data_IF_358890543714
#
_entry.id   IF_358890543714
#
_cell.length_a   1.000
_cell.length_b   1.000
_cell.length_c   1.000
_cell.angle_alpha   90.00
_cell.angle_beta   90.00
_cell.angle_gamma   90.00
#
_symmetry.space_group_name_H-M   'P 1'
#
loop_
_entity.id
_entity.type
_entity.pdbx_description
1 polymer ?
#
# COMPACT_ATOMS: atom_id res chain seq x y z
N UNK A 1 -48.92 -59.34 -2.16
CA UNK A 1 -47.78 -58.31 -1.76
C UNK A 1 -46.27 -59.14 -1.31
N UNK A 2 -45.51 -58.95 -1.81
CA UNK A 2 -44.49 -59.44 -2.17
C UNK A 2 -43.25 -57.85 -1.81
N UNK A 3 -42.97 -58.02 -0.36
CA UNK A 3 -41.86 -57.13 0.40
C UNK A 3 -40.36 -57.38 -0.21
N UNK A 4 -39.94 -56.42 -0.95
CA UNK A 4 -38.41 -56.84 -1.69
C UNK A 4 -37.55 -56.40 -0.74
N UNK A 5 -36.84 -57.04 0.25
CA UNK A 5 -35.77 -56.53 1.08
C UNK A 5 -34.30 -56.29 0.55
N UNK A 6 -33.96 -55.19 0.45
CA UNK A 6 -33.02 -55.09 -0.41
C UNK A 6 -31.22 -54.87 0.42
N UNK A 7 -30.61 -55.42 0.67
CA UNK A 7 -29.38 -55.74 1.61
C UNK A 7 -28.03 -55.17 0.84
N UNK A 8 -27.69 -54.04 1.71
CA UNK A 8 -26.88 -52.85 0.68
C UNK A 8 -25.45 -53.46 1.63
N UNK A 9 -24.86 -54.34 0.90
CA UNK A 9 -23.47 -55.10 1.00
C UNK A 9 -22.40 -53.82 1.06
N UNK A 10 -21.88 -53.40 2.47
CA UNK A 10 -20.88 -52.08 2.47
C UNK A 10 -19.92 -52.92 2.48
N UNK A 11 -18.87 -52.61 1.25
CA UNK A 11 -17.26 -53.02 0.68
C UNK A 11 -16.22 -52.08 1.02
N UNK A 12 -15.57 -52.05 2.38
CA UNK A 12 -14.41 -51.15 3.37
C UNK A 12 -13.46 -51.95 2.90
N UNK A 13 -13.32 -51.44 1.53
CA UNK A 13 -12.07 -51.52 1.31
C UNK A 13 -10.58 -50.54 2.27
N UNK A 14 -9.99 -51.52 2.92
CA UNK A 14 -8.44 -50.64 3.64
C UNK A 14 -7.90 -50.91 3.08
N UNK A 15 -7.22 -49.30 2.25
CA UNK A 15 -5.72 -49.52 1.68
C UNK A 15 -4.61 -49.15 2.52
N UNK A 16 -3.87 -50.06 3.47
CA UNK A 16 -2.78 -49.57 3.86
C UNK A 16 -1.49 -49.62 3.06
N UNK A 17 -1.61 -48.01 2.99
CA UNK A 17 -0.35 -47.91 1.90
C UNK A 17 0.93 -47.69 2.90
N UNK A 18 2.30 -48.76 2.72
CA UNK A 18 2.85 -48.20 3.40
C UNK A 18 4.14 -47.20 2.67
N UNK A 19 4.12 -45.87 3.27
CA UNK A 19 5.10 -45.07 2.95
C UNK A 19 6.64 -45.70 3.80
N UNK A 20 7.33 -46.38 3.26
CA UNK A 20 8.61 -46.43 3.13
C UNK A 20 9.41 -45.28 2.64
N UNK A 21 9.56 -44.57 3.85
CA UNK A 21 10.81 -43.55 3.70
C UNK A 21 11.93 -43.87 3.75
N UNK A 22 12.28 -43.45 3.00
CA UNK A 22 14.28 -43.85 2.64
C UNK A 22 15.08 -42.65 2.67
N UNK A 23 15.34 -42.87 4.22
CA UNK A 23 16.65 -42.28 4.73
C UNK A 23 17.90 -41.92 4.08
N UNK A 24 18.22 -40.85 3.15
CA UNK A 24 19.10 -40.83 2.70
C UNK A 24 20.44 -39.56 3.92
N UNK A 25 20.92 -40.40 3.90
CA UNK A 25 21.96 -39.47 4.59
C UNK A 25 22.84 -38.88 4.06
N UNK A 26 22.80 -37.82 4.41
CA UNK A 26 23.46 -36.55 3.50
C UNK A 26 25.13 -36.63 4.77
N UNK A 27 26.54 -37.39 4.01
CA UNK A 27 27.56 -36.89 4.76
C UNK A 27 28.02 -35.39 4.44
N UNK A 28 28.27 -34.90 6.11
CA UNK A 28 28.85 -33.76 6.51
C UNK A 28 30.21 -33.67 5.94
N UNK A 29 30.55 -33.15 4.82
CA UNK A 29 31.74 -32.92 4.47
C UNK A 29 32.07 -31.55 5.93
N UNK A 30 32.87 -31.87 6.15
CA UNK A 30 32.96 -30.45 7.32
C UNK A 30 34.51 -29.70 6.65
N UNK A 31 34.13 -28.85 5.59
CA UNK A 31 35.22 -28.02 5.41
C UNK A 31 36.08 -26.78 6.40
N UNK A 32 37.08 -27.16 7.32
CA UNK A 32 37.55 -26.10 8.03
C UNK A 32 37.42 -25.04 7.55
N UNK A 33 37.19 -24.13 8.63
CA UNK A 33 37.45 -22.44 7.76
C UNK A 33 38.91 -22.32 8.00
N UNK A 34 39.51 -21.71 6.41
CA UNK A 34 41.07 -21.56 6.40
C UNK A 34 40.86 -19.90 6.44
N UNK A 35 41.90 -19.42 7.75
CA UNK A 35 42.57 -18.23 7.94
C UNK A 35 42.62 -17.35 6.67
N UNK A 36 41.46 -16.60 6.56
CA UNK A 36 42.03 -15.36 5.76
C UNK A 36 42.63 -14.33 6.61
N UNK A 37 43.80 -14.02 6.35
CA UNK A 37 44.64 -12.77 7.15
C UNK A 37 44.22 -12.01 6.21
N UNK A 38 43.43 -10.33 7.05
CA UNK A 38 43.17 -9.63 6.36
C UNK A 38 44.55 -8.64 6.20
N UNK A 39 45.32 -8.07 5.31
CA UNK A 39 46.59 -7.15 5.36
C UNK A 39 45.64 -5.35 5.60
N UNK A 40 45.60 -5.20 6.40
CA UNK A 40 45.58 -4.06 6.90
C UNK A 40 46.19 -2.54 6.39
N UNK A 41 46.10 -2.38 4.74
CA UNK A 41 46.73 -1.83 4.73
C UNK A 41 46.02 -0.31 5.37
N UNK A 42 47.03 0.73 6.00
CA UNK A 42 46.53 2.31 6.69
C UNK A 42 46.18 2.91 5.29
N UNK A 43 44.57 3.91 5.24
CA UNK A 43 44.77 5.09 4.49
C UNK A 43 44.81 6.06 5.41
N UNK A 44 46.24 6.35 5.98
CA UNK A 44 46.49 7.54 6.68
C UNK A 44 45.76 9.19 5.88
N UNK A 45 44.49 9.07 6.64
CA UNK A 45 43.83 10.63 6.35
C UNK A 45 44.49 11.63 7.23
N UNK A 46 45.39 12.46 6.37
CA UNK A 46 45.58 14.01 6.70
C UNK A 46 44.60 14.71 7.08
N UNK A 47 44.83 15.58 8.06
CA UNK A 47 43.83 16.26 8.71
C UNK A 47 44.26 17.74 8.13
N UNK A 48 43.59 18.15 6.98
CA UNK A 48 43.93 19.10 6.36
C UNK A 48 42.93 21.09 6.93
N UNK A 49 43.38 22.07 7.83
CA UNK A 49 42.68 22.63 8.75
C UNK A 49 41.65 22.89 7.55
N UNK A 50 40.54 23.34 8.18
CA UNK A 50 39.64 24.81 7.38
C UNK A 50 39.26 26.00 8.78
N UNK A 51 39.92 26.61 8.33
CA UNK A 51 39.63 27.76 9.32
C UNK A 51 38.44 28.05 9.01
N UNK A 52 37.84 28.03 9.95
CA UNK A 52 36.50 29.09 10.21
C UNK A 52 36.33 30.51 10.05
N UNK A 53 36.14 31.22 8.39
CA UNK A 53 36.01 32.47 8.65
C UNK A 53 34.78 32.76 9.16
N UNK A 54 34.14 33.70 9.80
CA UNK A 54 32.66 34.13 10.90
C UNK A 54 32.62 35.24 9.61
N UNK A 55 31.70 35.16 9.08
CA UNK A 55 31.20 36.35 8.61
C UNK A 55 29.57 36.70 9.38
N UNK A 56 29.73 37.71 9.53
CA UNK A 56 28.57 38.91 10.28
C UNK A 56 27.88 38.94 9.08
N UNK A 57 26.72 38.52 8.93
CA UNK A 57 25.86 39.05 8.45
C UNK A 57 24.59 40.14 9.29
N UNK A 58 24.48 41.40 8.56
CA UNK A 58 24.00 42.46 9.57
C UNK A 58 22.51 42.21 9.16
N UNK A 59 21.79 42.32 10.09
CA UNK A 59 20.49 42.54 10.22
C UNK A 59 19.83 44.04 9.85
N UNK A 60 19.64 43.45 8.10
CA UNK A 60 18.57 44.90 7.61
C UNK A 60 17.08 44.67 8.15
N UNK A 61 16.62 45.39 9.13
CA UNK A 61 15.02 46.23 9.55
C UNK A 61 14.41 46.58 7.89
N UNK A 62 13.59 45.66 7.64
CA UNK A 62 12.73 46.09 6.67
C UNK A 62 11.29 46.49 7.71
N UNK A 63 11.09 47.65 7.95
CA UNK A 63 9.53 47.81 8.48
C UNK A 63 8.77 48.26 7.92
N UNK A 64 8.24 46.93 7.68
CA UNK A 64 6.44 47.18 6.55
C UNK A 64 5.53 47.76 7.25
N UNK A 65 5.25 49.49 6.93
CA UNK A 65 3.78 49.54 7.12
C UNK A 65 2.62 49.59 6.51
N UNK A 66 1.91 49.02 7.81
CA UNK A 66 0.61 48.77 7.99
C UNK A 66 -0.01 50.00 7.15
N UNK A 67 -0.42 50.11 5.81
CA UNK A 67 -1.76 50.73 5.47
C UNK A 67 -2.89 50.54 5.44
N UNK A 68 -3.94 50.36 6.70
CA UNK A 68 -4.99 50.09 6.86
C UNK A 68 -6.24 50.23 5.53
N UNK A 69 -6.58 49.64 4.77
CA UNK A 69 -7.64 49.40 3.52
C UNK A 69 -9.13 49.08 4.88
N UNK A 70 -9.87 49.99 5.28
CA UNK A 70 -11.38 50.00 5.36
C UNK A 70 -12.03 50.11 4.62
N UNK A 71 -12.59 48.71 4.37
CA UNK A 71 -13.75 48.56 3.37
C UNK A 71 -15.01 48.92 4.53
N UNK A 72 -15.55 49.63 3.40
CA UNK A 72 -17.17 50.40 4.30
C UNK A 72 -18.14 49.01 3.44
N UNK A 73 -18.75 48.65 4.79
CA UNK A 73 -20.30 47.43 4.42
C UNK A 73 -21.11 48.66 3.98
N UNK A 74 -21.28 47.88 2.81
CA UNK A 74 -22.46 48.88 1.93
C UNK A 74 -23.84 47.64 1.94
N UNK A 75 -24.87 47.73 2.76
CA UNK A 75 -26.10 47.06 2.65
C UNK A 75 -26.58 46.54 0.79
N UNK A 76 -26.61 45.07 0.61
CA UNK A 76 -27.38 44.23 -0.18
C UNK A 76 -28.25 43.38 0.35
N UNK A 77 -29.24 43.85 0.82
CA UNK A 77 -30.80 43.50 0.71
C UNK A 77 -31.47 42.89 0.16
N UNK A 78 -31.12 41.45 -0.45
CA UNK A 78 -31.48 41.04 -1.82
C UNK A 78 -33.26 40.46 -1.58
N UNK A 79 -34.01 40.99 -1.45
CA UNK A 79 -35.63 40.14 -1.27
C UNK A 79 -35.64 38.62 -1.61
N UNK A 80 -35.52 37.76 -0.88
CA UNK A 80 -36.42 36.82 -0.71
C UNK A 80 -38.05 36.78 -1.20
N UNK A 81 -38.19 36.00 -2.64
CA UNK A 81 -39.74 35.56 -3.00
C UNK A 81 -39.22 35.16 -4.56
N UNK A 82 -39.98 33.99 -4.38
CA UNK A 82 -40.36 33.58 -5.28
C UNK A 82 -39.51 32.75 -6.50
N UNK A 83 -39.11 31.24 -5.45
CA UNK A 83 -39.25 29.93 -6.71
C UNK A 83 -39.13 29.03 -5.57
N UNK A 84 -40.56 28.96 -5.42
CA UNK A 84 -41.45 27.09 -5.09
C UNK A 84 -41.94 26.93 -6.04
N UNK A 85 -41.54 25.79 -6.98
CA UNK A 85 -42.23 25.03 -7.82
C UNK A 85 -41.05 24.52 -8.81
N UNK A 86 -41.32 22.88 -9.32
CA UNK A 86 -40.46 22.27 -9.92
C UNK A 86 -38.89 21.18 -9.56
N UNK A 87 -39.15 20.69 -8.51
CA UNK A 87 -38.43 19.72 -8.02
C UNK A 87 -39.20 18.87 -7.40
N UNK A 88 -39.32 18.30 -8.87
CA UNK A 88 -40.58 16.57 -8.61
C UNK A 88 -39.81 15.86 -10.00
N UNK A 89 -38.76 14.93 -9.73
CA UNK A 89 -38.17 14.06 -10.88
C UNK A 89 -36.83 14.20 -11.46
N UNK A 90 -35.73 13.74 -10.51
CA UNK A 90 -34.69 13.50 -11.09
C UNK A 90 -34.14 12.38 -9.76
N UNK A 91 -34.88 11.26 -8.81
CA UNK A 91 -34.53 10.22 -8.33
C UNK A 91 -33.73 9.47 -9.39
N UNK A 92 -32.42 10.10 -9.48
CA UNK A 92 -31.25 9.32 -10.28
C UNK A 92 -30.53 8.37 -8.95
N UNK A 93 -30.65 7.38 -9.16
CA UNK A 93 -29.45 6.02 -8.60
C UNK A 93 -28.49 6.45 -8.50
N UNK A 94 -28.03 7.69 -7.65
CA UNK A 94 -26.46 7.51 -7.05
C UNK A 94 -26.43 6.26 -6.28
N UNK A 95 -25.87 5.16 -6.75
CA UNK A 95 -25.62 4.29 -6.10
C UNK A 95 -24.29 4.47 -4.79
N UNK A 96 -25.28 4.62 -3.21
CA UNK A 96 -24.55 5.16 -2.32
C UNK A 96 -23.34 4.29 -2.24
N UNK A 97 -22.40 4.30 -2.33
CA UNK A 97 -21.38 3.96 -2.43
C UNK A 97 -21.15 3.44 -0.60
N UNK A 98 -21.72 2.44 -0.21
CA UNK A 98 -21.58 1.83 1.06
C UNK A 98 -20.51 2.24 2.17
N UNK A 99 -20.31 3.93 2.60
CA UNK A 99 -19.23 4.06 3.45
C UNK A 99 -18.61 2.53 4.24
N UNK A 100 -17.46 1.93 3.92
CA UNK A 100 -17.12 0.77 4.38
C UNK A 100 -16.95 0.70 5.88
N UNK A 101 -17.55 -0.13 6.79
CA UNK A 101 -17.44 0.44 8.18
C UNK A 101 -16.10 -0.52 7.96
N UNK A 102 -14.80 0.27 8.89
CA UNK A 102 -13.94 0.35 9.31
C UNK A 102 -13.59 -0.68 10.74
N UNK A 103 -12.96 -1.76 10.52
CA UNK A 103 -13.25 -2.80 12.03
C UNK A 103 -12.52 -1.50 12.73
N UNK A 104 -12.95 -2.27 14.36
CA UNK A 104 -11.99 -1.78 15.21
C UNK A 104 -10.42 -2.48 15.05
N UNK A 105 -9.84 -1.97 16.05
CA UNK A 105 -8.24 -2.11 16.56
C UNK A 105 -8.26 -3.61 16.45
N UNK A 106 -8.66 -3.88 17.75
CA UNK A 106 -9.44 -5.44 18.67
C UNK A 106 -9.89 -6.45 16.85
N UNK A 107 -10.42 -6.08 15.78
CA UNK A 107 -10.95 -6.93 15.33
C UNK A 107 -9.83 -6.68 14.20
N UNK A 108 -8.90 -5.96 13.61
CA UNK A 108 -7.74 -5.99 12.89
C UNK A 108 -7.02 -6.71 13.63
N UNK A 109 -6.75 -6.84 14.49
CA UNK A 109 -5.91 -7.59 15.30
C UNK A 109 -6.12 -9.30 15.32
N UNK A 110 -7.24 -9.82 15.11
CA UNK A 110 -7.80 -11.40 14.80
C UNK A 110 -7.87 -11.83 13.87
N UNK A 111 -8.23 -9.91 12.55
CA UNK A 111 -8.17 -10.48 10.94
C UNK A 111 -7.16 -10.54 10.33
N UNK A 112 -6.22 -9.70 10.72
CA UNK A 112 -4.77 -9.80 9.85
C UNK A 112 -4.32 -10.33 10.60
N UNK A 113 -3.05 -10.65 9.59
CA UNK A 113 -1.85 -11.77 9.97
C UNK A 113 -1.02 -10.40 11.13
N UNK A 114 -0.08 -10.78 11.78
CA UNK A 114 1.02 -10.30 12.53
C UNK A 114 1.90 -9.41 11.34
N UNK A 115 2.15 -9.55 10.30
CA UNK A 115 2.87 -8.51 9.49
C UNK A 115 2.07 -7.67 8.73
N UNK A 116 0.78 -8.10 8.64
CA UNK A 116 0.07 -7.39 7.92
C UNK A 116 -0.51 -5.92 9.33
N UNK A 117 -1.05 -6.28 10.47
CA UNK A 117 -0.82 -5.82 11.77
C UNK A 117 0.15 -4.70 11.74
N UNK A 118 1.52 -5.54 11.66
CA UNK A 118 2.34 -4.19 11.79
C UNK A 118 3.05 -3.23 11.05
N UNK A 119 2.52 -3.83 9.59
CA UNK A 119 2.71 -2.71 8.50
C UNK A 119 1.78 -1.69 8.49
N UNK A 120 0.33 -2.20 8.29
CA UNK A 120 -0.85 -1.19 7.94
C UNK A 120 -0.93 -0.23 9.61
N UNK A 121 -0.98 -0.75 11.13
CA UNK A 121 -1.00 -0.08 11.71
C UNK A 121 -0.04 0.22 12.84
N UNK A 122 1.19 -0.02 12.68
CA UNK A 122 2.55 0.38 13.30
C UNK A 122 3.23 0.64 12.35
N UNK A 123 3.03 1.14 10.98
CA UNK A 123 3.79 1.88 9.92
C UNK A 123 4.93 1.06 10.05
N UNK A 124 4.94 -0.14 10.03
CA UNK A 124 6.35 -1.30 9.34
C UNK A 124 6.37 -1.53 8.32
N UNK A 125 7.35 -1.87 7.44
CA UNK A 125 7.79 -2.16 6.61
C UNK A 125 7.87 -3.88 6.16
N UNK A 126 7.96 -4.88 5.24
CA UNK A 126 8.33 -5.70 5.14
C UNK A 126 9.50 -6.01 4.45
N UNK A 127 10.40 -7.02 4.30
CA UNK A 127 11.40 -7.54 3.81
C UNK A 127 11.33 -7.17 2.12
N UNK A 128 12.61 -6.57 1.74
CA UNK A 128 11.87 -6.69 -0.02
C UNK A 128 12.67 -8.18 -0.45
N UNK A 129 11.98 -8.48 -1.65
CA UNK A 129 12.04 -10.02 -2.35
C UNK A 129 11.51 -10.83 -1.39
N UNK A 130 10.54 -10.54 -0.61
CA UNK A 130 10.22 -11.64 0.55
C UNK A 130 9.21 -11.31 1.09
N UNK A 131 8.23 -10.88 0.03
CA UNK A 131 6.74 -10.76 0.35
C UNK A 131 6.11 -10.93 -1.11
N UNK A 132 4.54 -10.81 -0.87
CA UNK A 132 3.97 -11.58 -2.17
C UNK A 132 3.45 -11.15 -3.71
N UNK A 133 4.03 -9.68 -3.76
CA UNK A 133 3.74 -8.94 -4.58
C UNK A 133 4.69 -8.45 -5.18
N UNK A 134 5.80 -8.34 -4.92
CA UNK A 134 7.14 -7.92 -5.65
C UNK A 134 7.06 -8.24 -7.21
N UNK A 135 7.08 -9.78 -7.47
CA UNK A 135 6.85 -10.19 -8.22
C UNK A 135 5.67 -10.68 -8.83
N UNK A 136 4.36 -10.18 -8.54
CA UNK A 136 3.01 -10.02 -9.37
C UNK A 136 3.22 -10.11 -10.61
N UNK A 137 2.67 -10.75 -11.77
CA UNK A 137 2.90 -10.27 -12.96
C UNK A 137 1.31 -10.33 -13.86
N UNK A 138 0.46 -11.14 -12.51
CA UNK A 138 -1.09 -11.01 -13.08
C UNK A 138 -1.79 -9.86 -13.14
N UNK A 139 -2.53 -9.84 -14.21
CA UNK A 139 -3.54 -9.16 -14.74
C UNK A 139 -4.76 -9.01 -13.20
N UNK A 140 -4.79 -7.60 -12.46
CA UNK A 140 -6.44 -7.34 -12.11
C UNK A 140 -5.40 -5.94 -11.34
N UNK A 141 -6.32 -5.94 -10.07
CA UNK A 141 -6.05 -4.65 -9.02
C UNK A 141 -5.03 -5.22 -8.06
N UNK A 142 -5.04 -4.06 -6.85
CA UNK A 142 -4.49 -4.40 -5.66
C UNK A 142 -5.70 -3.19 -4.72
N UNK A 143 -5.88 -4.13 -3.95
CA UNK A 143 -7.05 -2.95 -3.02
C UNK A 143 -6.72 -3.47 -1.39
N UNK A 144 -6.77 -2.00 -0.89
CA UNK A 144 -6.38 -2.08 0.83
C UNK A 144 -7.09 -3.00 1.08
N UNK A 145 -5.88 -3.93 1.87
CA UNK A 145 -6.38 -5.42 3.06
C UNK A 145 -7.51 -4.88 3.42
N UNK A 146 -7.35 -3.84 4.29
CA UNK A 146 -8.42 -3.43 5.86
C UNK A 146 -9.86 -3.19 5.02
N UNK A 147 -10.39 -2.05 4.19
CA UNK A 147 -10.90 -1.58 3.71
C UNK A 147 -11.79 -2.19 2.22
N UNK A 148 -10.66 -2.37 1.50
CA UNK A 148 -11.15 -2.84 0.49
C UNK A 148 -10.94 -2.24 -1.12
N UNK A 149 -10.62 -1.17 -0.24
CA UNK A 149 -10.72 0.30 -1.20
C UNK A 149 -9.64 -0.38 -2.28
N UNK A 150 -9.46 0.30 -3.86
CA UNK A 150 -9.23 -0.31 -4.60
C UNK A 150 -8.12 1.29 -5.05
N UNK A 151 -7.05 0.61 -5.06
CA UNK A 151 -5.50 1.47 -4.76
C UNK A 151 -4.82 1.38 -6.49
N UNK A 152 -4.43 0.25 -6.37
CA UNK A 152 -3.69 0.32 -7.63
C UNK A 152 -4.04 -0.72 -8.72
N UNK A 153 -3.59 -0.96 -10.03
CA UNK A 153 -3.66 -1.38 -11.32
C UNK A 153 -2.41 -1.97 -11.58
N UNK A 154 -2.42 -3.33 -12.16
CA UNK A 154 -1.32 -4.49 -12.77
C UNK A 154 -0.99 -3.26 -13.93
N UNK A 155 -1.63 -3.11 -14.58
CA UNK A 155 -1.65 -1.89 -15.53
C UNK A 155 -0.36 -0.95 -15.62
N UNK A 156 -0.38 -0.20 -14.03
CA UNK A 156 0.49 0.77 -13.93
C UNK A 156 1.89 0.22 -12.99
N UNK A 157 1.57 -1.07 -12.49
CA UNK A 157 2.93 -2.05 -12.02
C UNK A 157 4.20 -1.98 -12.92
N UNK A 158 5.69 -1.87 -12.39
CA UNK A 158 6.47 -2.30 -13.27
C UNK A 158 7.61 -2.63 -12.14
N UNK A 159 8.91 -3.38 -12.83
CA UNK A 159 9.80 -4.06 -12.04
C UNK A 159 10.63 -2.96 -11.83
N UNK A 160 10.84 -2.47 -10.56
CA UNK A 160 11.41 -1.24 -9.78
C UNK A 160 12.72 -1.71 -9.66
N UNK A 161 12.86 -3.13 -8.93
CA UNK A 161 14.51 -4.05 -8.73
C UNK A 161 14.55 -3.19 -7.08
N UNK A 162 13.76 -2.54 -6.18
CA UNK A 162 13.55 -2.30 -5.04
C UNK A 162 13.07 -3.51 -4.25
N UNK A 163 12.52 -4.39 -4.84
CA UNK A 163 12.27 -5.52 -3.66
C UNK A 163 10.75 -5.56 -3.13
N UNK A 164 9.74 -4.63 -3.34
CA UNK A 164 8.47 -4.63 -3.01
C UNK A 164 7.82 -3.85 -4.69
N UNK A 165 6.46 -4.28 -4.56
CA UNK A 165 5.36 -3.56 -5.45
C UNK A 165 5.50 -2.59 -5.33
N UNK A 166 6.14 -2.00 -7.16
CA UNK A 166 5.64 -0.43 -7.51
C UNK A 166 4.89 0.21 -8.41
N UNK A 167 4.36 1.26 -8.50
CA UNK A 167 3.45 1.55 -9.63
C UNK A 167 3.53 2.99 -9.53
N UNK A 168 3.44 3.01 -10.95
CA UNK A 168 3.23 4.80 -11.74
C UNK A 168 2.43 5.24 -11.22
N UNK A 169 1.15 5.11 -10.27
CA UNK A 169 0.08 5.82 -10.03
C UNK A 169 -0.69 5.11 -9.64
N UNK A 170 -2.10 6.08 -8.60
CA UNK A 170 -3.02 4.98 -8.26
C UNK A 170 -4.27 4.77 -9.29
N UNK A 171 -4.96 4.08 -9.12
CA UNK A 171 -6.52 4.10 -9.58
C UNK A 171 -7.31 5.33 -9.56
N UNK A 172 -7.41 5.75 -7.69
CA UNK A 172 -8.26 7.07 -7.80
C UNK A 172 -7.32 7.87 -6.73
N UNK A 173 -6.39 9.29 -7.02
CA UNK A 173 -5.84 9.77 -6.50
C UNK A 173 -6.58 9.79 -4.77
N UNK A 174 -7.79 9.89 -5.14
CA UNK A 174 -9.14 10.11 -3.45
C UNK A 174 -9.09 9.08 -3.10
N UNK A 175 -8.82 8.00 -3.12
CA UNK A 175 -8.48 7.04 -2.42
C UNK A 175 -6.90 6.52 -1.66
N UNK A 176 -6.32 8.13 -1.33
CA UNK A 176 -5.03 7.71 -0.65
C UNK A 176 -4.87 9.23 -0.24
N UNK A 177 -4.15 8.94 0.83
CA UNK A 177 -3.41 10.10 1.71
C UNK A 177 -1.79 10.35 1.46
N UNK A 178 -1.23 11.15 1.17
CA UNK A 178 0.06 12.04 1.58
C UNK A 178 0.27 12.23 2.51
N UNK A 179 1.03 12.24 3.68
CA UNK A 179 1.59 12.82 4.31
C UNK A 179 3.04 12.78 4.77
N UNK A 180 4.05 13.96 5.49
CA UNK A 180 5.30 13.77 5.61
C UNK A 180 5.57 12.69 6.57
N UNK A 181 6.87 12.30 6.16
CA UNK A 181 7.13 11.37 7.22
C UNK A 181 8.77 11.75 7.22
N UNK A 182 9.27 11.72 8.78
CA UNK A 182 9.87 12.54 9.27
C UNK A 182 11.09 11.45 9.96
N UNK A 183 10.88 10.16 9.90
CA UNK A 183 11.23 9.05 10.46
C UNK A 183 12.73 8.49 9.69
N UNK A 184 13.96 8.59 10.53
CA UNK A 184 15.06 7.75 10.02
C UNK A 184 16.18 9.06 9.29
N UNK A 185 16.21 9.95 9.78
CA UNK A 185 16.78 11.45 9.49
C UNK A 185 16.96 11.68 8.24
N UNK A 186 15.42 10.91 7.48
CA UNK A 186 15.21 11.35 6.01
C UNK A 186 13.73 12.21 5.97
N UNK A 187 13.30 13.22 5.14
CA UNK A 187 11.65 13.18 4.93
C UNK A 187 11.48 12.30 3.78
N UNK A 188 10.23 12.15 3.96
CA UNK A 188 9.62 10.91 2.79
C UNK A 188 7.83 11.06 2.47
N UNK A 189 7.38 11.21 1.70
CA UNK A 189 5.96 11.22 1.19
C UNK A 189 5.53 9.79 1.92
N UNK A 190 5.09 9.62 2.82
CA UNK A 190 4.36 8.36 3.02
C UNK A 190 2.98 8.26 2.66
N UNK A 191 2.45 7.38 2.10
CA UNK A 191 1.27 6.60 1.32
C UNK A 191 0.16 5.92 2.23
N UNK A 192 -0.98 6.53 2.42
CA UNK A 192 -1.95 5.74 3.57
C UNK A 192 -3.11 5.53 2.50
N UNK A 193 -3.77 4.57 2.79
CA UNK A 193 -5.22 4.54 2.67
C UNK A 193 -6.21 5.54 3.41
N UNK A 194 -7.35 6.39 2.56
CA UNK A 194 -7.93 7.38 2.92
C UNK A 194 -9.23 6.53 4.14
N UNK A 195 -10.01 5.58 3.56
CA UNK A 195 -10.47 5.11 4.18
C UNK A 195 -10.14 4.53 5.50
N UNK A 196 -9.19 3.75 5.58
CA UNK A 196 -8.60 3.31 6.59
C UNK A 196 -7.49 3.58 7.41
N UNK A 197 -7.07 4.17 6.74
CA UNK A 197 -5.74 5.54 7.32
C UNK A 197 -4.87 4.22 7.85
N UNK A 198 -4.64 3.14 6.49
CA UNK A 198 -3.61 2.10 6.67
C UNK A 198 -2.13 2.77 6.34
N UNK A 199 -1.25 2.70 6.66
CA UNK A 199 -0.16 2.98 6.26
C UNK A 199 0.25 1.52 4.80
N UNK A 200 0.42 2.41 3.89
CA UNK A 200 0.71 1.39 2.62
C UNK A 200 2.19 1.23 2.26
N UNK A 201 2.75 2.95 2.26
CA UNK A 201 4.06 2.40 1.43
C UNK A 201 4.65 3.91 1.38
N UNK A 202 5.49 4.33 0.96
CA UNK A 202 5.81 5.66 0.40
C UNK A 202 6.00 5.90 -1.25
N UNK A 203 5.89 7.50 -1.37
CA UNK A 203 6.20 7.81 -2.70
C UNK A 203 7.72 8.58 -2.89
N UNK A 204 8.10 8.28 -4.16
CA UNK A 204 9.47 8.35 -4.29
C UNK A 204 9.03 9.30 -5.77
N UNK A 205 10.47 10.18 -5.97
CA UNK A 205 10.38 10.96 -7.66
C UNK A 205 11.55 10.27 -8.54
N UNK A 206 11.81 8.72 -8.47
CA UNK A 206 12.87 7.79 -9.02
C UNK A 206 12.17 7.17 -9.95
N UNK A 207 10.67 7.03 -10.67
CA UNK A 207 9.84 6.10 -11.49
C UNK A 207 9.81 6.54 -12.96
N UNK A 208 9.55 5.62 -13.66
CA UNK A 208 9.58 5.94 -15.05
C UNK A 208 8.66 7.30 -15.44
N UNK A 209 9.34 7.66 -16.67
CA UNK A 209 8.28 8.39 -17.31
C UNK A 209 7.01 8.31 -18.32
N UNK A 210 6.23 8.04 -18.01
CA UNK A 210 5.44 9.82 -18.10
C UNK A 210 5.73 10.31 -17.13
N UNK A 211 5.14 9.91 -15.23
CA UNK A 211 5.03 10.84 -14.55
C UNK A 211 6.13 10.95 -13.16
N UNK A 212 7.49 10.08 -13.44
CA UNK A 212 8.58 10.40 -13.01
C UNK A 212 8.21 10.00 -11.44
N UNK A 213 7.09 9.36 -10.88
CA UNK A 213 6.93 8.61 -9.67
C UNK A 213 6.88 7.20 -9.65
N UNK A 214 7.39 7.04 -8.20
CA UNK A 214 7.36 5.36 -8.03
C UNK A 214 6.98 5.43 -6.55
N UNK A 215 5.07 4.52 -6.49
CA UNK A 215 4.55 4.36 -5.11
C UNK A 215 4.76 2.79 -4.96
N UNK A 216 5.79 3.13 -3.61
CA UNK A 216 6.47 1.57 -3.54
C UNK A 216 5.85 1.42 -2.07
N UNK A 217 4.92 0.26 -2.24
CA UNK A 217 4.51 -0.18 -1.49
C UNK A 217 4.80 -1.61 -0.61
N UNK A 218 4.02 -1.68 0.53
CA UNK A 218 4.25 -3.42 1.26
C UNK A 218 3.28 -3.80 0.50
N UNK A 219 3.31 -4.87 0.29
CA UNK A 219 2.18 -6.45 -0.06
C UNK A 219 1.77 -6.57 0.85
N UNK A 220 1.99 -6.68 2.40
CA UNK A 220 1.06 -6.96 3.37
C UNK A 220 0.17 -6.02 3.60
N UNK A 221 -0.01 -4.12 2.86
CA UNK A 221 -0.66 -3.48 3.08
C UNK A 221 -2.24 -4.07 1.69
N UNK A 222 -1.54 -4.88 1.14
CA UNK A 222 -2.59 -5.08 -0.30
C UNK A 222 -2.99 -6.49 0.20
N UNK A 223 -4.44 -6.24 -1.12
CA UNK A 223 -4.78 -7.74 -1.56
C UNK A 223 -4.93 -7.77 -2.90
N UNK A 224 -4.65 -8.93 -3.99
CA UNK A 224 -4.59 -8.84 -5.16
C UNK A 224 -5.99 -9.17 -5.59
N UNK A 225 -6.83 -8.98 -6.50
CA UNK A 225 -7.57 -9.44 -6.87
C UNK A 225 -7.34 -9.59 -8.52
N UNK A 226 -7.53 -10.61 -9.11
CA UNK A 226 -7.14 -11.09 -10.74
C UNK A 226 -8.18 -10.71 -11.24
N UNK A 227 -7.96 -10.45 -12.27
CA UNK A 227 -9.00 -9.60 -13.16
C UNK A 227 -10.38 -10.65 -13.82
N UNK A 228 -10.25 -12.05 -13.52
CA UNK A 228 -11.08 -12.96 -14.03
C UNK A 228 -11.72 -13.12 -12.62
N UNK A 229 -11.97 -12.22 -11.51
CA UNK A 229 -12.70 -12.30 -10.22
C UNK A 229 -12.94 -10.94 -9.74
N UNK A 230 -12.92 -10.10 -10.48
CA UNK A 230 -13.35 -8.87 -10.34
C UNK A 230 -14.54 -8.55 -10.52
N UNK A 231 -15.35 -9.24 -11.06
CA UNK A 231 -16.94 -9.18 -11.31
C UNK A 231 -17.70 -9.60 -10.11
N UNK A 232 -17.39 -11.47 -9.67
CA UNK A 232 -17.40 -11.96 -8.50
C UNK A 232 -17.23 -10.96 -6.96
N UNK A 233 -16.35 -10.09 -6.99
CA UNK A 233 -15.64 -9.41 -5.96
C UNK A 233 -16.45 -7.74 -5.99
N UNK A 234 -16.98 -7.84 -6.86
CA UNK A 234 -17.88 -6.44 -6.82
C UNK A 234 -17.31 -5.32 -7.41
N UNK A 235 -16.03 -5.70 -8.21
CA UNK A 235 -15.03 -4.63 -8.69
C UNK A 235 -14.93 -4.45 -10.21
N UNK A 236 -16.62 -5.08 -10.76
CA UNK A 236 -16.79 -4.83 -12.49
C UNK A 236 -16.27 -3.48 -13.53
N UNK A 237 -16.60 -2.37 -12.83
CA UNK A 237 -16.20 -1.14 -13.14
C UNK A 237 -14.31 -1.47 -13.40
N UNK A 238 -13.36 -1.74 -13.16
CA UNK A 238 -12.21 -2.01 -13.70
C UNK A 238 -11.94 -3.34 -14.37
N UNK A 239 -13.01 -3.94 -15.07
CA UNK A 239 -12.35 -5.31 -16.39
C UNK A 239 -12.02 -4.18 -17.27
N UNK A 240 -12.51 -2.51 -17.08
CA UNK A 240 -12.60 -1.71 -18.89
C UNK A 240 -10.52 -1.57 -18.70
N UNK A 241 -9.87 -1.46 -17.56
CA UNK A 241 -8.30 -1.43 -17.92
C UNK A 241 -7.81 -2.92 -18.43
N UNK A 242 -8.49 -3.76 -18.56
CA UNK A 242 -7.85 -4.65 -19.31
C UNK A 242 -8.43 -5.33 -20.24
N UNK A 243 -9.19 -4.31 -21.16
CA UNK A 243 -9.19 -4.93 -22.66
C UNK A 243 -8.30 -4.72 -23.45
#
# INVERSE_FOLDING_TARGET
MKTMTITILSLTLVMLGFLQVQSIAMEDTMTKPGDMKMKSDGMEMKHEDMETKSGEMQHDDMKMKSDGMKMKSEDMEMKHDDMKKDEKMMEGDTMKKSQAIIPTDAELRNRLTPLQYKVTRKDGTEPPFNNTYWNNHEAGIYVDIISGAPLFSSTDKYESGTGWPSFTRPLNPDEIVEKEDRSFFSVRTEIRSKQADAHLGHLFTDGPAPTGLRYCMNSAALRFIPKDALEKEGYTEYLALFK
#
